data_IF_395873748220
#
_entry.id   IF_395873748220
#
_cell.length_a   1.000
_cell.length_b   1.000
_cell.length_c   1.000
_cell.angle_alpha   90.00
_cell.angle_beta   90.00
_cell.angle_gamma   90.00
#
_symmetry.space_group_name_H-M   'P 1'
#
loop_
_entity.id
_entity.type
_entity.pdbx_description
1 polymer ?
#
# COMPACT_ATOMS: atom_id res chain seq x y z
N UNK A 1 7.49 -28.72 42.87
CA UNK A 1 7.82 -27.52 42.60
C UNK A 1 8.61 -27.12 41.03
N UNK A 2 7.45 -27.35 39.99
CA UNK A 2 8.65 -27.78 38.78
C UNK A 2 7.99 -26.98 37.91
N UNK A 3 7.20 -25.24 37.56
CA UNK A 3 6.73 -24.48 36.78
C UNK A 3 7.84 -23.49 36.56
N UNK A 4 8.99 -23.35 36.83
CA UNK A 4 9.91 -22.27 37.12
C UNK A 4 10.73 -22.57 35.24
N UNK A 5 10.97 -23.97 35.08
CA UNK A 5 11.95 -24.22 34.14
C UNK A 5 11.70 -24.42 33.01
N UNK A 6 9.99 -24.09 32.38
CA UNK A 6 9.65 -24.90 31.25
C UNK A 6 9.54 -23.43 30.72
N UNK A 7 9.22 -22.43 31.11
CA UNK A 7 9.28 -20.70 30.63
C UNK A 7 10.64 -20.26 29.94
N UNK A 8 11.90 -20.79 30.24
CA UNK A 8 13.21 -20.98 29.73
C UNK A 8 13.56 -21.16 28.41
N UNK A 9 12.86 -22.18 28.19
CA UNK A 9 13.29 -23.60 27.02
C UNK A 9 12.98 -23.38 25.75
N UNK A 10 11.71 -22.05 25.81
CA UNK A 10 11.35 -22.31 24.40
C UNK A 10 12.52 -21.98 23.25
N UNK A 11 12.37 -22.58 22.50
CA UNK A 11 13.41 -22.49 21.18
C UNK A 11 13.54 -21.50 20.24
N UNK A 12 12.05 -20.87 20.29
CA UNK A 12 11.96 -19.21 19.91
C UNK A 12 12.44 -18.14 20.43
N UNK A 13 12.73 -18.45 22.21
CA UNK A 13 13.27 -17.34 23.10
C UNK A 13 14.83 -17.51 22.76
N UNK A 14 15.35 -18.91 22.55
CA UNK A 14 16.74 -19.07 22.32
C UNK A 14 17.09 -17.83 21.34
N UNK A 15 16.53 -18.33 19.98
CA UNK A 15 16.99 -17.59 18.84
C UNK A 15 16.61 -15.78 19.05
N UNK A 16 15.74 -15.60 20.09
CA UNK A 16 15.54 -13.87 20.10
C UNK A 16 16.51 -13.62 21.14
N UNK A 17 16.60 -14.41 21.86
CA UNK A 17 17.77 -13.55 22.40
C UNK A 17 19.68 -13.76 21.89
N UNK A 18 19.80 -14.60 21.06
CA UNK A 18 20.80 -14.42 20.01
C UNK A 18 20.80 -12.95 19.35
N UNK A 19 19.57 -13.04 18.47
CA UNK A 19 19.30 -12.06 17.94
C UNK A 19 19.78 -10.91 18.21
N UNK A 20 18.85 -10.66 19.52
CA UNK A 20 19.00 -9.16 20.93
C UNK A 20 20.29 -8.81 21.00
N UNK A 21 21.05 -9.49 21.57
CA UNK A 21 22.12 -9.96 21.97
C UNK A 21 23.26 -8.74 20.68
N UNK A 22 23.08 -9.42 19.74
CA UNK A 22 23.44 -9.02 18.48
C UNK A 22 23.46 -8.07 17.80
N UNK A 23 21.97 -7.38 17.90
CA UNK A 23 21.34 -5.75 17.85
C UNK A 23 21.79 -5.17 19.12
N UNK A 24 21.35 -5.24 20.20
CA UNK A 24 22.36 -4.53 21.58
C UNK A 24 23.74 -4.19 21.35
N UNK A 25 24.75 -5.16 20.97
CA UNK A 25 25.68 -5.08 20.37
C UNK A 25 26.31 -3.57 19.64
N UNK A 26 25.59 -4.04 18.23
CA UNK A 26 25.67 -3.42 17.11
C UNK A 26 24.75 -1.55 17.56
N UNK A 27 23.94 -1.55 17.92
CA UNK A 27 23.38 -0.52 18.59
C UNK A 27 24.16 1.05 19.65
N UNK A 28 24.86 -0.27 20.23
CA UNK A 28 25.81 0.58 21.84
C UNK A 28 26.69 1.04 21.07
N UNK A 29 27.71 -0.14 19.92
CA UNK A 29 28.62 0.44 18.73
C UNK A 29 28.81 1.93 17.89
N UNK A 30 27.06 1.89 17.44
CA UNK A 30 26.78 2.56 16.77
C UNK A 30 26.26 3.84 16.91
N UNK A 31 27.67 4.47 16.84
CA UNK A 31 27.64 5.94 16.61
C UNK A 31 26.88 7.00 15.22
N UNK A 32 25.83 7.71 16.26
CA UNK A 32 25.18 8.11 15.75
C UNK A 32 25.89 9.87 14.90
N UNK A 33 26.63 9.37 13.54
CA UNK A 33 27.84 10.36 13.32
C UNK A 33 26.22 11.31 12.26
N UNK A 34 27.16 12.61 11.34
CA UNK A 34 26.50 13.00 10.34
C UNK A 34 26.18 12.27 8.96
N UNK A 35 27.35 11.17 8.96
CA UNK A 35 27.18 10.03 7.93
C UNK A 35 25.81 9.51 8.13
N UNK A 36 25.66 9.00 9.21
CA UNK A 36 24.75 7.58 8.91
C UNK A 36 23.05 8.28 9.14
N UNK A 37 23.20 9.61 9.56
CA UNK A 37 21.99 10.64 9.41
C UNK A 37 21.59 10.84 8.24
N UNK A 38 22.66 11.08 6.83
CA UNK A 38 22.31 10.87 5.63
C UNK A 38 22.01 9.76 5.11
N UNK A 39 22.66 8.82 5.64
CA UNK A 39 22.47 7.76 4.80
C UNK A 39 20.87 7.44 5.32
N UNK A 40 20.09 7.04 6.56
CA UNK A 40 19.26 6.95 6.58
C UNK A 40 18.36 7.74 6.46
N UNK A 41 18.62 9.15 6.11
CA UNK A 41 17.32 9.92 5.33
C UNK A 41 17.65 9.45 3.53
N UNK A 42 18.77 9.22 3.14
CA UNK A 42 18.94 8.73 1.79
C UNK A 42 17.67 7.02 2.30
N UNK A 43 17.84 6.02 2.71
CA UNK A 43 16.78 5.28 2.97
C UNK A 43 15.69 5.39 2.73
N UNK A 44 15.08 6.27 4.15
CA UNK A 44 14.14 6.91 4.78
C UNK A 44 13.59 7.20 2.97
N UNK A 45 14.05 8.12 2.38
CA UNK A 45 13.12 8.43 1.26
C UNK A 45 12.90 7.85 0.09
N UNK A 46 13.44 7.15 0.45
CA UNK A 46 13.58 5.40 -1.09
C UNK A 46 12.13 4.67 -0.65
N UNK A 47 12.32 4.41 0.54
CA UNK A 47 11.42 3.70 1.23
C UNK A 47 10.05 4.48 1.33
N UNK A 48 10.11 5.75 1.44
CA UNK A 48 8.78 6.36 0.97
C UNK A 48 8.54 6.83 0.02
N UNK A 49 9.25 6.50 -1.29
CA UNK A 49 8.46 6.36 -2.21
C UNK A 49 8.27 5.06 -2.93
N UNK A 50 8.38 4.16 -2.42
CA UNK A 50 8.03 2.69 -2.82
C UNK A 50 6.50 2.49 -2.23
N UNK A 51 6.62 2.95 -0.47
CA UNK A 51 5.80 2.81 -0.48
C UNK A 51 4.63 3.72 -0.72
N UNK A 52 4.91 4.55 -1.18
CA UNK A 52 3.90 5.39 -1.60
C UNK A 52 3.00 4.93 -2.83
N UNK A 53 4.12 4.02 -3.70
CA UNK A 53 4.06 3.49 -5.02
C UNK A 53 2.56 2.07 -4.89
N UNK A 54 3.84 1.07 -3.84
CA UNK A 54 3.41 -0.13 -3.59
C UNK A 54 2.08 -0.08 -2.92
N UNK A 55 1.60 0.47 -1.59
CA UNK A 55 1.01 0.61 -1.33
C UNK A 55 -0.59 0.85 -1.97
N UNK A 56 -0.71 2.24 -2.61
CA UNK A 56 -1.98 2.41 -2.99
C UNK A 56 -2.03 1.37 -4.67
N UNK A 57 -1.18 1.03 -5.01
CA UNK A 57 -0.80 -0.48 -5.74
C UNK A 57 -1.96 -1.78 -5.71
N UNK A 58 -1.18 -1.83 -4.62
CA UNK A 58 -1.67 -3.29 -3.68
C UNK A 58 -3.36 -2.83 -2.76
N UNK A 59 -3.71 -1.68 -2.90
CA UNK A 59 -4.79 -1.34 -2.22
C UNK A 59 -5.91 -1.31 -3.62
N UNK A 60 -5.44 -0.79 -4.67
CA UNK A 60 -6.48 -1.06 -5.74
C UNK A 60 -6.92 -2.35 -6.27
N UNK A 61 -5.48 -2.98 -6.42
CA UNK A 61 -5.86 -4.96 -6.52
C UNK A 61 -7.08 -5.15 -5.24
N UNK A 62 -6.60 -4.78 -4.23
CA UNK A 62 -8.14 -5.29 -3.28
C UNK A 62 -9.16 -4.56 -3.37
N UNK A 63 -8.95 -3.62 -3.57
CA UNK A 63 -10.65 -3.05 -4.30
C UNK A 63 -11.45 -3.62 -4.80
N UNK A 64 -10.60 -3.71 -5.90
CA UNK A 64 -11.15 -4.02 -7.03
C UNK A 64 -11.80 -5.63 -6.90
N UNK A 65 -10.94 -6.55 -6.73
CA UNK A 65 -11.19 -7.72 -6.48
C UNK A 65 -12.29 -8.39 -5.30
N UNK A 66 -12.08 -7.31 -4.12
CA UNK A 66 -13.18 -7.57 -2.78
C UNK A 66 -14.22 -6.94 -2.46
N UNK A 67 -14.03 -5.48 -2.95
CA UNK A 67 -15.19 -4.48 -2.66
C UNK A 67 -15.84 -4.47 -3.63
N UNK A 68 -15.21 -4.56 -5.09
CA UNK A 68 -15.76 -3.91 -6.08
C UNK A 68 -15.84 -2.60 -6.64
N UNK A 69 -14.85 -2.29 -5.83
CA UNK A 69 -14.67 -0.38 -6.32
C UNK A 69 -14.71 -0.31 -7.93
N UNK A 70 -14.03 -0.91 -8.62
CA UNK A 70 -14.00 -1.06 -10.09
C UNK A 70 -15.12 -1.44 -10.55
N UNK A 71 -16.03 0.05 -10.83
CA UNK A 71 -17.50 -0.25 -11.73
C UNK A 71 -16.69 -1.71 -12.86
N UNK A 72 -18.12 -1.37 -13.59
CA UNK A 72 -17.93 -2.28 -15.39
C UNK A 72 -16.52 -1.96 -16.26
N UNK A 73 -15.51 -2.58 -16.16
CA UNK A 73 -14.58 -3.00 -16.60
C UNK A 73 -14.90 -1.95 -18.21
N UNK A 74 -14.00 -1.06 -18.51
CA UNK A 74 -14.87 -0.44 -20.27
C UNK A 74 -14.87 -1.54 -21.08
N UNK A 75 -14.51 -2.54 -21.34
CA UNK A 75 -14.56 -3.75 -22.16
C UNK A 75 -16.18 -4.23 -21.34
N UNK A 76 -16.25 -3.81 -20.88
CA UNK A 76 -17.87 -5.33 -20.05
C UNK A 76 -18.73 -4.07 -20.39
N UNK A 77 -18.13 -2.87 -20.31
CA UNK A 77 -19.69 -2.14 -20.43
C UNK A 77 -19.97 -1.72 -21.77
N UNK A 78 -18.91 -1.50 -22.74
CA UNK A 78 -18.78 -1.47 -24.21
C UNK A 78 -19.62 -2.56 -24.73
N UNK A 79 -19.41 -3.85 -24.33
CA UNK A 79 -20.36 -4.68 -24.85
C UNK A 79 -21.57 -4.62 -24.54
N UNK A 80 -22.02 -4.12 -23.32
CA UNK A 80 -23.13 -4.67 -22.95
C UNK A 80 -24.16 -3.61 -23.40
N UNK A 81 -23.62 -2.65 -23.94
CA UNK A 81 -24.48 -1.24 -24.71
C UNK A 81 -23.64 -0.57 -25.32
N UNK A 82 -23.16 -0.91 -26.35
CA UNK A 82 -22.22 -0.11 -27.71
C UNK A 82 -22.85 0.91 -27.66
N UNK A 83 -24.01 1.72 -27.59
CA UNK A 83 -24.17 2.87 -27.93
C UNK A 83 -25.61 3.32 -26.75
N UNK A 84 -25.38 3.02 -25.61
CA UNK A 84 -26.08 3.12 -24.54
C UNK A 84 -25.37 4.09 -24.04
N UNK A 85 -26.18 5.12 -22.67
CA UNK A 85 -26.46 6.54 -21.89
C UNK A 85 -25.20 6.22 -20.93
N UNK A 86 -24.04 5.08 -21.07
CA UNK A 86 -23.53 4.80 -19.75
C UNK A 86 -22.31 5.98 -19.62
N UNK A 87 -22.29 6.14 -18.14
CA UNK A 87 -21.10 7.15 -17.78
C UNK A 87 -19.89 7.56 -18.64
N UNK A 88 -19.41 5.82 -19.15
CA UNK A 88 -18.12 5.65 -20.28
C UNK A 88 -18.50 6.01 -21.75
N UNK A 89 -19.78 6.77 -22.34
CA UNK A 89 -19.80 6.78 -24.07
C UNK A 89 -19.65 8.16 -23.77
N UNK A 90 -18.60 8.92 -24.24
CA UNK A 90 -18.24 10.25 -24.58
C UNK A 90 -19.30 10.76 -25.85
N UNK A 91 -19.73 10.04 -26.83
CA UNK A 91 -20.68 9.92 -27.45
C UNK A 91 -22.11 10.54 -27.25
N UNK A 92 -22.42 10.54 -26.10
CA UNK A 92 -23.53 10.47 -25.37
C UNK A 92 -23.95 11.99 -24.70
N UNK A 93 -24.82 12.60 -24.87
CA UNK A 93 -25.23 13.83 -24.46
C UNK A 93 -25.16 13.91 -23.22
N UNK A 94 -25.77 12.84 -21.98
CA UNK A 94 -26.15 12.48 -20.54
C UNK A 94 -24.77 12.21 -20.18
N UNK A 95 -23.81 11.71 -20.67
CA UNK A 95 -22.15 11.21 -20.51
C UNK A 95 -21.71 12.79 -20.15
N UNK A 96 -21.79 13.26 -21.24
CA UNK A 96 -20.87 14.85 -21.28
C UNK A 96 -21.37 15.58 -20.19
N UNK A 97 -22.57 15.87 -19.64
CA UNK A 97 -23.29 16.32 -18.33
C UNK A 97 -22.62 15.82 -17.16
N UNK A 98 -22.46 14.27 -16.98
CA UNK A 98 -22.42 13.80 -15.59
C UNK A 98 -20.46 13.66 -15.54
N UNK A 99 -19.99 14.04 -16.64
CA UNK A 99 -18.63 13.85 -16.64
C UNK A 99 -18.10 15.63 -16.50
N UNK A 100 -18.84 16.56 -16.79
CA UNK A 100 -18.86 18.09 -16.19
C UNK A 100 -18.89 18.08 -14.72
N UNK A 101 -20.45 17.58 -14.47
CA UNK A 101 -20.50 17.76 -12.74
C UNK A 101 -19.58 16.77 -12.32
N UNK A 102 -18.93 15.92 -12.51
CA UNK A 102 -18.26 15.15 -12.16
C UNK A 102 -16.68 16.38 -12.03
N UNK A 103 -15.75 16.91 -12.89
CA UNK A 103 -15.14 17.71 -13.02
C UNK A 103 -15.24 18.58 -12.33
N UNK A 104 -16.80 19.32 -12.10
CA UNK A 104 -16.87 20.34 -11.11
C UNK A 104 -16.94 20.29 -9.47
N UNK A 105 -17.11 18.78 -9.31
CA UNK A 105 -16.79 18.06 -7.99
C UNK A 105 -15.53 17.89 -7.54
N UNK A 106 -14.68 17.94 -8.45
CA UNK A 106 -12.90 17.89 -8.34
C UNK A 106 -12.86 16.40 -8.31
N UNK A 107 -14.03 15.10 -9.06
CA UNK A 107 -13.04 13.69 -9.27
C UNK A 107 -12.67 14.08 -10.77
N UNK A 108 -11.38 14.02 -10.74
CA UNK A 108 -10.39 13.87 -11.93
C UNK A 108 -10.71 12.51 -12.45
N UNK A 109 -11.72 11.81 -13.66
CA UNK A 109 -11.81 10.94 -14.40
C UNK A 109 -10.37 10.08 -14.50
N UNK A 110 -9.86 9.86 -14.34
CA UNK A 110 -8.41 8.84 -15.00
C UNK A 110 -8.75 7.41 -15.56
#
# INVERSE_FOLDING_TARGET
MSQIDVATKSPIRQRTQGLRSRIEAFVRTFEWTWTSAVLFSMALLFFLLISAVVMPSFWMYYAEQKIGWAGPTDLQAFLEKPFGTSITNPLSLEGYKQVRDAIAMGLTTG
#
